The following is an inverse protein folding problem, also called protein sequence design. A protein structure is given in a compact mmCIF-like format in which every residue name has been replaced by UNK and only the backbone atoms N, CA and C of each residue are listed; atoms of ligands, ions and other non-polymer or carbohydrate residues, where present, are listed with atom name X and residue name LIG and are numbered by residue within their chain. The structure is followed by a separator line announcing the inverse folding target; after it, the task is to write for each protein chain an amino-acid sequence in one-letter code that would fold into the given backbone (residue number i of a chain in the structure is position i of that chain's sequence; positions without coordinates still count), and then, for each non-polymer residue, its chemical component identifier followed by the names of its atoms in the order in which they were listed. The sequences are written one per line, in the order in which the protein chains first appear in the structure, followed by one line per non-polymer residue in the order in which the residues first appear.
data_IF_400012816518
#
_entry.id   IF_400012816518
#
_cell.length_a   1.000
_cell.length_b   1.000
_cell.length_c   1.000
_cell.angle_alpha   90.00
_cell.angle_beta   90.00
_cell.angle_gamma   90.00
#
_symmetry.space_group_name_H-M   'P 1'
#
loop_
_entity.id
_entity.type
_entity.pdbx_description
1 polymer ?
#
# COMPACT_ATOMS: atom_id res chain seq x y z
N UNK A 1 -14.96 35.64 -13.71
CA UNK A 1 -13.50 36.37 -14.08
C UNK A 1 -12.43 35.49 -13.98
N UNK A 2 -12.59 33.92 -13.63
CA UNK A 2 -11.46 33.35 -14.08
C UNK A 2 -10.16 33.50 -12.65
N UNK A 3 -10.68 34.09 -11.27
CA UNK A 3 -9.72 34.59 -10.21
C UNK A 3 -9.37 32.94 -9.60
N UNK A 4 -8.07 32.97 -9.65
CA UNK A 4 -7.76 32.25 -8.46
C UNK A 4 -8.36 31.84 -6.82
N UNK A 5 -8.83 31.75 -6.31
CA UNK A 5 -9.37 31.54 -4.97
C UNK A 5 -8.75 30.92 -3.79
N UNK A 6 -8.82 30.59 -2.17
CA UNK A 6 -8.26 29.78 -1.39
C UNK A 6 -9.26 28.63 -1.16
N UNK A 7 -8.99 27.98 -2.67
CA UNK A 7 -9.51 26.64 -2.39
C UNK A 7 -8.34 25.92 -3.19
N UNK A 8 -7.95 24.89 -2.67
CA UNK A 8 -6.67 23.80 -3.11
C UNK A 8 -7.45 22.63 -3.66
N UNK A 9 -6.85 21.67 -4.31
CA UNK A 9 -6.94 20.14 -4.88
C UNK A 9 -5.47 19.28 -4.58
N UNK A 10 -6.31 18.45 -3.67
CA UNK A 10 -4.97 17.87 -3.16
C UNK A 10 -4.81 16.25 -3.86
N UNK A 11 -3.90 16.13 -4.81
CA UNK A 11 -3.88 14.71 -5.27
C UNK A 11 -2.72 14.16 -5.58
N UNK A 12 -2.77 12.79 -5.40
CA UNK A 12 -1.48 12.23 -5.04
C UNK A 12 -1.98 11.14 -6.39
N UNK A 13 -0.84 10.86 -7.37
CA UNK A 13 -0.68 9.96 -8.65
C UNK A 13 0.35 8.78 -8.40
N UNK A 14 0.19 7.44 -8.56
CA UNK A 14 1.61 6.59 -9.14
C UNK A 14 1.32 5.23 -9.62
N UNK A 15 2.28 4.36 -9.69
CA UNK A 15 2.03 2.93 -9.95
C UNK A 15 2.41 2.09 -8.59
N UNK A 16 1.89 1.31 -8.86
CA UNK A 16 2.33 -0.05 -8.21
C UNK A 16 2.45 -1.23 -8.85
N UNK A 17 3.50 -2.77 -8.26
CA UNK A 17 4.91 -2.53 -7.39
C UNK A 17 5.65 -1.89 -8.28
N UNK A 18 6.69 -1.11 -7.53
CA UNK A 18 7.99 -0.06 -8.25
C UNK A 18 8.51 -1.11 -9.01
N UNK A 19 8.99 -1.88 -8.78
CA UNK A 19 9.85 -2.94 -9.24
C UNK A 19 9.60 -3.63 -10.96
N UNK A 20 8.28 -3.45 -10.86
CA UNK A 20 7.24 -4.09 -11.96
C UNK A 20 5.49 -3.52 -11.77
N UNK A 21 5.25 -2.48 -12.41
CA UNK A 21 4.09 -1.77 -12.73
C UNK A 21 2.90 -2.61 -13.06
N UNK A 22 2.31 -2.65 -12.60
CA UNK A 22 0.91 -3.42 -12.94
C UNK A 22 -0.36 -2.27 -12.80
N UNK A 23 -0.35 -1.49 -11.69
CA UNK A 23 -2.04 -0.76 -11.72
C UNK A 23 -1.35 0.88 -11.47
N UNK A 24 -2.12 1.51 -12.03
CA UNK A 24 -1.94 3.02 -12.32
C UNK A 24 -2.92 3.47 -11.32
N UNK A 25 -2.65 4.83 -9.92
CA UNK A 25 -3.81 5.25 -9.41
C UNK A 25 -3.54 6.86 -9.52
N UNK A 26 -4.58 7.48 -9.85
CA UNK A 26 -5.00 8.91 -8.93
C UNK A 26 -5.97 8.95 -8.06
N UNK A 27 -5.34 9.65 -7.21
CA UNK A 27 -6.26 10.25 -6.08
C UNK A 27 -6.65 11.38 -6.22
N UNK A 28 -7.58 12.46 -6.10
CA UNK A 28 -8.10 13.96 -6.31
C UNK A 28 -9.16 14.17 -5.27
N UNK A 29 -8.49 14.80 -4.16
CA UNK A 29 -9.87 15.41 -3.12
C UNK A 29 -9.71 16.88 -3.51
N UNK A 30 -10.82 17.29 -3.60
CA UNK A 30 -11.26 18.44 -4.21
C UNK A 30 -11.93 19.77 -2.42
N UNK A 31 -11.28 20.42 -2.44
CA UNK A 31 -11.17 21.75 -1.70
C UNK A 31 -11.24 21.07 0.18
N UNK A 32 -9.98 20.33 0.42
CA UNK A 32 -9.98 19.81 1.86
C UNK A 32 -10.33 20.86 3.26
N UNK A 33 -11.03 20.91 3.60
CA UNK A 33 -11.56 22.08 4.50
C UNK A 33 -10.72 21.68 6.01
N UNK A 34 -10.23 20.36 6.12
CA UNK A 34 -9.73 20.13 6.99
C UNK A 34 -8.21 20.51 8.04
N UNK A 35 -7.79 21.59 7.37
CA UNK A 35 -6.44 22.42 7.46
C UNK A 35 -5.06 22.22 6.91
N UNK A 36 -5.26 20.51 6.87
CA UNK A 36 -4.07 20.08 5.62
C UNK A 36 -4.97 20.22 4.42
N UNK A 37 -3.82 21.06 3.23
CA UNK A 37 -4.50 21.01 2.19
C UNK A 37 -3.16 20.92 0.83
N UNK A 38 -1.93 20.26 1.52
CA UNK A 38 -1.17 19.42 0.45
C UNK A 38 -1.45 17.87 0.24
N UNK A 39 -1.56 17.84 -1.23
CA UNK A 39 -1.51 16.64 -1.13
C UNK A 39 -0.73 15.40 -1.18
N UNK A 40 0.21 15.36 -0.78
CA UNK A 40 1.19 14.69 0.46
C UNK A 40 0.45 14.06 1.49
N UNK A 41 -0.24 15.04 1.96
CA UNK A 41 -0.91 15.08 3.76
C UNK A 41 -2.36 14.49 3.51
N UNK A 42 -2.87 14.47 2.38
CA UNK A 42 -4.66 14.18 2.42
C UNK A 42 -4.79 12.82 1.54
N UNK A 43 -4.26 12.88 0.61
CA UNK A 43 -4.33 11.97 -0.75
C UNK A 43 -3.78 10.72 -0.92
N UNK A 44 -1.94 10.95 -0.11
CA UNK A 44 -1.22 10.11 -0.34
C UNK A 44 -1.93 8.84 0.87
N UNK A 45 -2.52 9.06 2.45
CA UNK A 45 -2.91 7.96 3.55
C UNK A 45 -4.08 7.67 2.24
N UNK A 46 -4.47 7.98 2.09
CA UNK A 46 -5.97 6.95 0.94
C UNK A 46 -5.66 6.59 -0.30
N UNK A 47 -4.21 7.07 -1.16
CA UNK A 47 -3.66 5.82 -2.23
C UNK A 47 -2.91 4.81 -1.47
N UNK A 48 -2.48 5.26 -0.50
CA UNK A 48 -1.52 3.74 0.28
C UNK A 48 -2.79 2.86 0.93
N UNK A 49 -3.73 3.13 1.41
CA UNK A 49 -4.77 2.47 1.35
C UNK A 49 -5.32 1.46 0.68
N UNK A 50 -5.78 2.58 -0.71
CA UNK A 50 -6.38 1.43 -1.81
C UNK A 50 -5.53 0.68 -2.72
N UNK A 51 -4.10 1.48 -3.14
CA UNK A 51 -3.23 0.53 -4.02
C UNK A 51 -3.12 -0.77 -3.24
N UNK A 52 -2.84 -0.97 -1.42
CA UNK A 52 -2.36 -1.73 -0.68
C UNK A 52 -3.44 -2.65 -0.53
N UNK A 53 -4.62 -2.44 -0.46
CA UNK A 53 -5.45 -3.29 -0.78
C UNK A 53 -5.88 -4.07 -1.92
N UNK A 54 -5.17 -3.52 -3.29
CA UNK A 54 -5.75 -3.86 -4.77
C UNK A 54 -4.61 -5.05 -4.84
N UNK A 55 -3.32 -4.28 -4.34
CA UNK A 55 -2.16 -5.35 -4.09
C UNK A 55 -2.34 -6.65 -3.97
N UNK A 56 -2.81 -6.87 -2.64
CA UNK A 56 -3.08 -8.07 -1.54
C UNK A 56 -4.56 -8.53 -2.10
N UNK A 57 -5.52 -7.89 -2.57
CA UNK A 57 -6.65 -8.75 -3.48
C UNK A 57 -6.10 -9.27 -5.02
N UNK A 58 -5.45 -8.52 -5.35
CA UNK A 58 -4.56 -9.29 -7.01
C UNK A 58 -3.79 -9.80 -6.47
N UNK A 59 -3.36 -11.03 -5.50
CA UNK A 59 -2.23 -11.30 -4.79
C UNK A 59 -0.74 -11.54 -5.89
N UNK A 60 -0.51 -9.77 -5.49
CA UNK A 60 0.46 -8.88 -6.56
C UNK A 60 2.28 -9.23 -5.16
N UNK A 61 2.91 -10.35 -5.75
CA UNK A 61 4.20 -10.42 -4.93
C UNK A 61 4.53 -9.13 -3.85
N UNK A 62 4.93 -9.00 -2.83
CA UNK A 62 5.28 -8.01 -2.32
C UNK A 62 6.93 -7.39 -2.84
N UNK A 63 6.71 -6.53 -2.87
CA UNK A 63 8.40 -5.98 -3.84
C UNK A 63 9.34 -5.12 -2.68
N UNK A 64 9.39 -5.22 -1.01
CA UNK A 64 9.73 -4.36 -0.26
C UNK A 64 9.54 -5.11 1.02
N UNK A 65 9.57 -6.34 1.25
CA UNK A 65 9.55 -6.99 2.46
C UNK A 65 10.84 -6.59 3.35
N UNK A 66 10.61 -6.55 4.25
CA UNK A 66 12.35 -6.42 5.22
C UNK A 66 12.68 -7.41 5.74
N UNK A 67 14.03 -8.33 5.22
CA UNK A 67 14.97 -9.40 5.15
C UNK A 67 14.44 -9.89 7.05
N UNK A 68 14.15 -9.79 8.04
CA UNK A 68 13.18 -10.44 9.13
C UNK A 68 12.46 -11.35 9.17
N UNK A 69 11.43 -11.16 8.09
CA UNK A 69 10.25 -12.13 8.14
C UNK A 69 10.07 -13.48 7.46
N UNK A 70 10.83 -13.79 7.38
CA UNK A 70 11.29 -15.37 6.45
C UNK A 70 11.89 -16.26 7.72
N UNK A 71 11.20 -16.17 9.05
CA UNK A 71 11.85 -17.09 9.73
C UNK A 71 10.80 -18.21 10.59
N UNK A 72 9.65 -18.07 10.22
CA UNK A 72 8.28 -18.78 10.34
C UNK A 72 7.60 -19.96 9.27
N UNK A 73 8.48 -20.66 8.41
CA UNK A 73 8.36 -21.66 8.03
C UNK A 73 8.65 -22.87 9.09
N UNK A 74 8.56 -22.84 10.15
CA UNK A 74 9.31 -24.21 11.08
C UNK A 74 8.31 -25.22 10.47
N UNK A 75 8.49 -26.33 9.68
CA UNK A 75 7.92 -27.75 9.57
C UNK A 75 8.09 -28.28 10.86
N UNK A 76 6.66 -28.52 11.30
CA UNK A 76 6.38 -29.21 12.86
C UNK A 76 6.63 -30.60 12.51
N UNK A 77 7.80 -31.09 12.28
CA UNK A 77 8.65 -32.18 11.77
C UNK A 77 7.94 -32.72 13.11
N UNK A 78 6.63 -34.19 12.68
CA UNK A 78 5.73 -34.65 13.53
C UNK A 78 6.83 -35.66 14.98
N UNK A 79 6.12 -35.41 15.85
CA UNK A 79 6.12 -36.83 16.72
C UNK A 79 5.63 -38.12 16.38
N UNK A 80 6.52 -38.65 15.54
CA UNK A 80 5.76 -39.98 15.27
C UNK A 80 6.88 -41.19 15.11
N UNK A 81 6.55 -42.32 15.82
CA UNK A 81 7.29 -43.17 15.71
C UNK A 81 9.08 -43.15 16.49
N UNK A 82 9.32 -44.58 17.44
CA UNK A 82 8.89 -45.90 18.04
C UNK A 82 10.20 -46.16 17.88
N UNK A 83 10.40 -47.25 18.95
CA UNK A 83 11.60 -48.44 18.88
C UNK A 83 11.95 -48.72 19.82
N UNK A 84 11.79 -50.09 21.20
CA UNK A 84 12.28 -51.17 21.46
C UNK A 84 14.15 -51.01 21.21
N UNK A 85 14.70 -50.49 22.69
CA UNK A 85 15.48 -51.92 22.90
C UNK A 85 15.69 -51.63 24.57
#
# INVERSE_FOLDING_TARGET
DGRYINKYIAYTAGVAPASHPRFALVVVINDPQAGKYYGGAVSAPVFGAIMGGVLRTMNIEPDALTTGDKNEFVINQGEGTGGRS
#
